data_IF_412737254693
#
_entry.id   IF_412737254693
#
_cell.length_a   1.000
_cell.length_b   1.000
_cell.length_c   1.000
_cell.angle_alpha   90.00
_cell.angle_beta   90.00
_cell.angle_gamma   90.00
#
_symmetry.space_group_name_H-M   'P 1'
#
loop_
_entity.id
_entity.type
_entity.pdbx_description
1 polymer ?
#
# COMPACT_ATOMS: atom_id res chain seq x y z
N UNK A 1 -32.03 -10.13 -48.16
CA UNK A 1 -31.36 -11.06 -46.93
C UNK A 1 -30.50 -10.05 -45.75
N UNK A 2 -30.64 -9.86 -45.12
CA UNK A 2 -30.33 -9.49 -43.44
C UNK A 2 -30.14 -10.50 -42.30
N UNK A 3 -28.85 -10.61 -42.31
CA UNK A 3 -28.29 -11.19 -41.33
C UNK A 3 -27.94 -10.49 -39.92
N UNK A 4 -29.05 -10.82 -39.06
CA UNK A 4 -29.42 -10.60 -37.87
C UNK A 4 -28.47 -10.82 -37.29
N UNK A 5 -27.24 -9.99 -36.54
CA UNK A 5 -26.07 -10.69 -35.68
C UNK A 5 -26.75 -11.03 -34.04
N UNK A 6 -26.54 -12.01 -33.75
CA UNK A 6 -27.24 -12.81 -32.36
C UNK A 6 -25.75 -12.00 -31.43
N UNK A 7 -26.53 -10.97 -30.79
CA UNK A 7 -25.55 -9.71 -29.94
C UNK A 7 -25.79 -10.81 -28.71
N UNK A 8 -24.59 -11.37 -27.92
CA UNK A 8 -24.07 -12.42 -26.49
C UNK A 8 -24.80 -11.65 -25.84
N UNK A 9 -25.93 -11.94 -25.62
CA UNK A 9 -26.84 -11.46 -23.86
C UNK A 9 -26.01 -11.71 -23.06
N UNK A 10 -25.73 -10.78 -22.34
CA UNK A 10 -24.51 -11.07 -20.78
C UNK A 10 -25.68 -11.93 -20.21
N UNK A 11 -25.10 -13.19 -19.64
CA UNK A 11 -26.07 -13.80 -18.88
C UNK A 11 -25.93 -13.69 -17.23
N UNK A 12 -26.28 -12.83 -16.34
CA UNK A 12 -26.52 -12.25 -15.07
C UNK A 12 -25.85 -13.68 -14.17
N UNK A 13 -24.93 -12.98 -13.49
CA UNK A 13 -23.95 -14.24 -13.08
C UNK A 13 -25.06 -14.70 -11.99
N UNK A 14 -24.75 -16.12 -11.73
CA UNK A 14 -26.24 -17.46 -10.74
C UNK A 14 -25.86 -17.17 -9.88
N UNK A 15 -27.10 -16.74 -8.71
CA UNK A 15 -26.93 -16.19 -7.91
C UNK A 15 -26.44 -16.98 -6.73
N UNK A 16 -25.82 -18.19 -6.65
CA UNK A 16 -24.38 -18.74 -6.14
C UNK A 16 -23.67 -18.19 -6.45
N UNK A 17 -22.90 -17.48 -7.36
CA UNK A 17 -21.64 -16.48 -7.63
C UNK A 17 -21.62 -15.39 -7.00
N UNK A 18 -23.05 -14.48 -7.26
CA UNK A 18 -23.30 -13.41 -6.34
C UNK A 18 -23.17 -13.19 -4.77
N UNK A 19 -23.91 -14.55 -4.39
CA UNK A 19 -23.41 -14.91 -2.95
C UNK A 19 -21.92 -14.82 -2.34
N UNK A 20 -21.13 -15.85 -3.42
CA UNK A 20 -19.89 -15.93 -3.16
C UNK A 20 -19.34 -15.20 -3.22
N UNK A 21 -19.44 -14.04 -3.96
CA UNK A 21 -18.99 -12.52 -4.08
C UNK A 21 -19.11 -11.65 -2.71
N UNK A 22 -20.24 -11.57 -2.73
CA UNK A 22 -21.19 -10.71 -1.50
C UNK A 22 -20.13 -11.10 -0.02
N UNK A 23 -20.15 -12.30 0.10
CA UNK A 23 -19.16 -13.39 1.11
C UNK A 23 -18.27 -12.75 1.16
N UNK A 24 -17.11 -12.74 -0.31
CA UNK A 24 -16.23 -12.52 -0.31
C UNK A 24 -15.50 -11.06 0.15
N UNK A 25 -16.29 -10.30 -0.44
CA UNK A 25 -16.26 -8.56 0.00
C UNK A 25 -17.05 -8.57 1.21
N UNK A 26 -17.17 -8.69 1.71
CA UNK A 26 -18.06 -8.76 3.24
C UNK A 26 -16.51 -9.52 4.22
N UNK A 27 -15.98 -10.25 4.13
CA UNK A 27 -15.32 -10.70 4.70
C UNK A 27 -13.61 -9.93 4.60
N UNK A 28 -13.22 -9.16 3.41
CA UNK A 28 -12.37 -7.75 3.39
C UNK A 28 -12.35 -6.93 3.92
N UNK A 29 -13.89 -6.47 3.81
CA UNK A 29 -14.49 -5.05 4.21
C UNK A 29 -14.46 -5.56 6.06
N UNK A 30 -14.70 -6.84 6.30
CA UNK A 30 -14.32 -6.71 7.98
C UNK A 30 -12.80 -6.66 7.92
N UNK A 31 -11.59 -7.36 7.55
CA UNK A 31 -10.20 -7.63 7.60
C UNK A 31 -10.15 -5.87 7.86
N UNK A 32 -10.61 -5.09 6.79
CA UNK A 32 -9.57 -3.83 6.09
C UNK A 32 -10.91 -3.02 7.62
N UNK A 33 -11.49 -2.96 8.35
CA UNK A 33 -11.93 -2.57 9.34
C UNK A 33 -11.60 -2.89 10.67
N UNK A 34 -11.35 -4.28 11.01
CA UNK A 34 -10.23 -4.53 12.10
C UNK A 34 -8.74 -3.41 11.62
N UNK A 35 -8.08 -4.00 10.65
CA UNK A 35 -6.92 -3.55 10.19
C UNK A 35 -6.72 -1.62 10.51
N UNK A 36 -8.18 -0.91 10.33
CA UNK A 36 -7.80 0.19 10.69
C UNK A 36 -8.24 0.48 12.30
N UNK A 37 -9.16 -0.15 12.57
CA UNK A 37 -9.21 -0.55 14.22
C UNK A 37 -7.95 -0.53 15.04
N UNK A 38 -7.34 -1.53 14.68
CA UNK A 38 -5.99 -2.11 15.01
C UNK A 38 -4.81 -1.09 14.90
N UNK A 39 -5.12 -0.11 13.48
CA UNK A 39 -4.20 0.98 13.06
C UNK A 39 -4.26 2.01 14.04
N UNK A 40 -5.37 2.46 14.30
CA UNK A 40 -5.82 3.53 14.89
C UNK A 40 -5.64 3.84 16.55
N UNK A 41 -5.91 2.26 17.30
CA UNK A 41 -5.06 1.76 18.40
C UNK A 41 -3.83 2.01 18.77
N UNK A 42 -3.26 1.87 17.71
CA UNK A 42 -1.74 1.35 17.95
C UNK A 42 -1.36 3.69 17.33
N UNK A 43 -2.11 3.79 16.84
CA UNK A 43 -1.69 5.27 16.37
C UNK A 43 -1.99 6.14 18.27
N UNK A 44 -3.22 5.86 18.52
CA UNK A 44 -3.75 6.54 20.00
C UNK A 44 -2.01 6.02 21.18
N UNK A 45 -1.90 4.83 21.54
CA UNK A 45 -0.90 4.51 22.27
C UNK A 45 0.50 5.33 21.76
N UNK A 46 0.65 5.14 20.88
CA UNK A 46 1.99 5.98 20.04
C UNK A 46 1.86 7.59 20.24
N UNK A 47 0.63 8.22 20.24
CA UNK A 47 0.51 9.14 20.51
C UNK A 47 0.24 10.26 21.55
N UNK A 48 -0.37 8.92 22.79
CA UNK A 48 -0.09 9.21 24.12
C UNK A 48 1.06 9.27 24.70
N UNK A 49 2.14 8.52 23.87
CA UNK A 49 3.55 8.05 24.39
C UNK A 49 4.40 9.54 24.01
N UNK A 50 3.97 10.02 22.73
CA UNK A 50 4.52 11.45 22.43
C UNK A 50 4.18 12.76 23.40
N UNK A 51 2.94 12.82 23.35
CA UNK A 51 2.28 14.00 24.34
C UNK A 51 3.08 13.62 26.21
N UNK A 52 3.43 12.74 26.39
CA UNK A 52 4.08 12.42 27.73
C UNK A 52 5.82 12.73 27.49
N UNK A 53 6.09 12.70 26.66
CA UNK A 53 7.69 12.85 26.23
C UNK A 53 8.27 13.75 25.28
N UNK A 54 7.05 14.47 24.83
CA UNK A 54 7.76 16.27 24.71
C UNK A 54 8.40 16.13 23.13
N UNK A 55 8.25 15.05 22.33
CA UNK A 55 8.94 15.29 21.07
C UNK A 55 8.27 14.18 20.29
N UNK A 56 8.11 14.54 19.18
CA UNK A 56 7.37 13.36 17.79
C UNK A 56 8.75 12.65 17.25
N UNK A 57 10.14 12.85 17.33
CA UNK A 57 11.37 12.27 17.03
C UNK A 57 11.49 10.95 18.10
N UNK A 58 10.53 10.99 18.89
CA UNK A 58 10.81 9.98 20.07
C UNK A 58 9.88 8.39 19.70
N UNK A 59 9.02 9.09 18.77
CA UNK A 59 8.14 7.70 18.12
C UNK A 59 8.93 6.91 17.44
N UNK A 60 9.84 6.82 16.41
CA UNK A 60 11.29 6.01 16.40
C UNK A 60 12.46 5.28 17.32
N UNK A 61 12.10 5.54 18.29
CA UNK A 61 13.55 5.62 19.60
C UNK A 61 12.71 4.70 20.84
N UNK A 62 13.81 4.31 20.91
CA UNK A 62 12.99 3.12 22.81
C UNK A 62 12.61 4.69 23.82
N UNK A 63 11.70 4.34 24.18
CA UNK A 63 11.39 5.32 25.32
C UNK A 63 12.32 4.69 26.34
N UNK A 64 12.66 5.87 27.62
CA UNK A 64 13.09 5.67 28.87
C UNK A 64 12.72 3.88 29.36
N UNK A 65 14.00 3.49 29.57
CA UNK A 65 13.74 1.58 29.73
C UNK A 65 13.34 0.78 28.77
N UNK A 66 12.84 1.16 27.60
CA UNK A 66 12.45 0.33 26.35
C UNK A 66 13.32 -0.46 25.46
N UNK A 67 13.14 -1.56 24.80
CA UNK A 67 14.48 -2.38 24.04
C UNK A 67 13.97 -1.77 22.75
N UNK A 68 14.87 -2.02 21.43
CA UNK A 68 14.60 -1.68 19.91
C UNK A 68 13.94 -2.49 19.46
N UNK A 69 14.02 -3.87 20.03
CA UNK A 69 13.04 -4.80 19.80
C UNK A 69 11.06 -4.29 19.66
N UNK A 70 11.36 -4.38 21.01
CA UNK A 70 9.95 -3.48 21.79
C UNK A 70 8.87 -2.32 20.33
N UNK A 71 9.91 -1.31 19.89
CA UNK A 71 9.85 -0.26 19.26
C UNK A 71 9.74 -1.09 17.47
N UNK A 72 10.59 -1.69 16.92
CA UNK A 72 10.53 -2.23 15.86
C UNK A 72 8.84 -3.21 15.39
N UNK A 73 8.72 -4.09 17.09
CA UNK A 73 7.27 -4.95 16.96
C UNK A 73 6.09 -3.93 16.91
N UNK A 74 6.38 -2.61 17.51
CA UNK A 74 5.24 -1.76 17.46
C UNK A 74 5.27 -0.88 16.16
N UNK A 75 6.08 -0.69 15.53
CA UNK A 75 6.12 -0.16 14.15
C UNK A 75 5.59 -1.13 13.44
N UNK A 76 6.08 -2.26 13.24
CA UNK A 76 5.74 -3.31 12.23
C UNK A 76 4.46 -3.96 12.66
N UNK A 77 3.83 -3.88 13.44
CA UNK A 77 2.06 -3.86 13.79
C UNK A 77 1.30 -3.19 13.26
N UNK A 78 1.63 -1.69 13.66
CA UNK A 78 1.53 -0.74 13.34
C UNK A 78 1.16 -0.38 11.71
N UNK A 79 2.58 -0.35 10.96
CA UNK A 79 3.18 -0.57 9.67
C UNK A 79 2.16 -1.81 8.79
N UNK A 80 1.66 -2.66 9.41
CA UNK A 80 1.52 -3.94 8.62
C UNK A 80 -0.28 -3.82 8.69
N UNK A 81 -0.73 -2.96 9.88
CA UNK A 81 -2.21 -2.85 10.09
C UNK A 81 -2.45 -1.58 9.36
N UNK A 82 -1.42 -0.71 8.89
CA UNK A 82 -1.82 0.52 7.67
C UNK A 82 -1.93 -0.69 6.26
N UNK A 83 -0.76 -0.97 6.08
CA UNK A 83 -0.54 -1.53 4.64
C UNK A 83 -1.73 -2.30 4.41
N UNK A 84 -2.50 -3.17 5.20
CA UNK A 84 -3.63 -4.05 4.94
C UNK A 84 -4.24 -2.92 4.51
N UNK A 85 -4.51 -2.17 5.80
CA UNK A 85 -6.16 -1.00 5.36
C UNK A 85 -6.30 -0.87 3.87
N UNK A 86 -4.71 -0.03 3.53
CA UNK A 86 -4.36 0.63 2.06
C UNK A 86 -4.37 -0.17 0.81
N UNK A 87 -4.06 -1.60 1.34
CA UNK A 87 -3.51 -2.24 0.03
C UNK A 87 -4.62 -2.63 -0.10
N UNK A 88 -5.18 -3.61 0.37
CA UNK A 88 -6.58 -4.47 0.52
C UNK A 88 -7.30 -4.10 -0.63
N UNK A 89 -8.05 -2.98 -0.70
CA UNK A 89 -8.82 -2.62 -1.94
C UNK A 89 -8.17 -2.30 -3.20
N UNK A 90 -7.20 -2.67 -3.21
CA UNK A 90 -6.41 -2.51 -4.32
C UNK A 90 -6.02 -4.00 -4.82
N UNK A 91 -5.64 -4.82 -3.93
CA UNK A 91 -5.66 -6.43 -3.99
C UNK A 91 -6.48 -7.13 -4.34
N UNK A 92 -7.62 -6.72 -3.68
CA UNK A 92 -9.09 -7.81 -3.75
C UNK A 92 -9.40 -7.79 -5.14
N UNK A 93 -9.93 -7.33 -5.90
CA UNK A 93 -10.11 -7.89 -6.89
C UNK A 93 -9.03 -8.83 -7.93
N UNK A 94 -7.73 -8.73 -7.94
CA UNK A 94 -7.18 -9.63 -8.08
C UNK A 94 -7.07 -10.79 -7.37
N UNK A 95 -7.05 -10.81 -5.99
CA UNK A 95 -7.65 -12.07 -5.53
C UNK A 95 -8.87 -12.93 -5.88
N UNK A 96 -9.82 -12.08 -5.91
CA UNK A 96 -11.25 -12.38 -6.38
C UNK A 96 -11.25 -13.33 -7.84
N UNK A 97 -10.07 -11.87 -9.03
CA UNK A 97 -9.63 -13.37 -10.50
C UNK A 97 -9.37 -14.78 -9.71
N UNK A 98 -8.14 -14.63 -9.40
CA UNK A 98 -7.59 -15.71 -8.66
C UNK A 98 -8.23 -16.77 -8.18
N UNK A 99 -9.27 -16.47 -7.18
CA UNK A 99 -9.99 -17.35 -6.59
C UNK A 99 -10.77 -18.31 -7.19
N UNK A 100 -11.54 -17.12 -8.74
CA UNK A 100 -12.73 -17.25 -9.25
C UNK A 100 -12.09 -18.78 -10.59
N UNK A 101 -11.02 -18.33 -11.14
CA UNK A 101 -9.96 -19.00 -11.87
C UNK A 101 -10.16 -20.60 -10.99
N UNK A 102 -9.48 -20.52 -9.72
CA UNK A 102 -9.51 -21.57 -8.83
C UNK A 102 -10.36 -22.77 -8.85
N UNK A 103 -11.73 -21.59 -8.63
CA UNK A 103 -12.97 -22.75 -8.63
C UNK A 103 -13.14 -23.00 -10.33
N UNK A 104 -13.34 -22.59 -10.98
CA UNK A 104 -13.77 -22.87 -12.68
C UNK A 104 -12.82 -23.92 -13.04
N UNK A 105 -11.25 -23.83 -12.26
CA UNK A 105 -10.53 -25.42 -12.42
C UNK A 105 -11.00 -26.81 -11.80
N UNK A 106 -11.86 -26.54 -10.69
CA UNK A 106 -12.02 -27.61 -10.12
C UNK A 106 -11.74 -27.53 -8.56
N UNK A 107 -10.53 -26.54 -8.66
CA UNK A 107 -10.06 -26.72 -7.24
C UNK A 107 -11.03 -26.41 -5.78
N UNK A 108 -11.09 -27.42 -4.96
CA UNK A 108 -11.85 -27.40 -3.54
C UNK A 108 -11.07 -26.77 -2.46
N UNK A 109 -9.93 -26.41 -2.39
CA UNK A 109 -9.30 -25.20 -2.19
C UNK A 109 -8.75 -24.09 -2.43
N UNK A 110 -9.31 -23.50 -3.22
CA UNK A 110 -9.71 -22.33 -3.74
C UNK A 110 -9.38 -20.81 -2.94
N UNK A 111 -10.40 -21.10 -1.99
CA UNK A 111 -9.91 -19.78 -0.35
C UNK A 111 -8.68 -19.90 0.42
N UNK A 112 -8.26 -21.16 0.35
CA UNK A 112 -7.11 -21.49 1.06
C UNK A 112 -5.92 -20.94 0.53
N UNK A 113 -5.68 -21.47 -1.03
CA UNK A 113 -5.24 -20.61 -2.18
C UNK A 113 -4.77 -19.00 -2.20
N UNK A 114 -6.16 -18.78 -2.36
CA UNK A 114 -6.34 -17.24 -2.21
C UNK A 114 -5.55 -16.30 -0.93
N UNK A 115 -5.72 -17.17 0.23
CA UNK A 115 -5.32 -16.53 1.59
C UNK A 115 -4.00 -16.55 1.25
N UNK A 116 -3.39 -17.98 0.82
CA UNK A 116 -2.05 -17.59 0.95
C UNK A 116 -0.85 -17.11 0.48
N UNK A 117 -1.66 -16.78 -1.13
CA UNK A 117 -1.24 -15.38 -1.94
C UNK A 117 -1.69 -14.48 -0.90
N UNK A 118 -2.18 -13.74 -0.66
CA UNK A 118 -2.94 -12.95 0.38
C UNK A 118 -1.84 -12.63 1.17
N UNK A 119 -1.28 -13.86 2.22
CA UNK A 119 -0.53 -13.53 2.67
C UNK A 119 1.02 -13.30 2.23
N UNK A 120 1.27 -14.02 1.14
CA UNK A 120 2.86 -13.68 0.57
C UNK A 120 2.47 -12.24 -0.38
N UNK A 121 1.71 -11.65 -0.42
CA UNK A 121 0.96 -10.29 -1.13
C UNK A 121 1.75 -9.50 0.80
N UNK A 122 0.94 -9.69 1.97
CA UNK A 122 1.35 -8.82 2.90
C UNK A 122 2.74 -9.20 3.35
N UNK A 123 3.11 -10.38 3.60
CA UNK A 123 4.88 -10.24 3.52
C UNK A 123 5.81 -9.62 2.96
N UNK A 124 5.40 -9.22 1.76
CA UNK A 124 6.33 -8.45 0.54
C UNK A 124 5.97 -6.78 1.60
N UNK A 125 4.66 -6.40 1.98
CA UNK A 125 4.88 -5.14 2.34
C UNK A 125 5.36 -5.34 4.00
N UNK A 126 5.12 -6.00 4.59
CA UNK A 126 6.01 -6.22 6.27
C UNK A 126 7.55 -6.22 5.67
N UNK A 127 7.81 -7.21 4.91
CA UNK A 127 9.24 -6.84 4.45
C UNK A 127 9.75 -4.98 4.29
N UNK A 128 8.62 -5.05 3.66
CA UNK A 128 9.33 -2.96 3.08
C UNK A 128 9.30 -2.17 4.32
N UNK A 129 8.11 -2.58 5.37
CA UNK A 129 8.69 -1.55 6.91
C UNK A 129 9.43 -2.28 7.85
N UNK A 130 10.19 -3.48 7.41
CA UNK A 130 10.78 -3.99 8.32
C UNK A 130 12.73 -2.93 7.67
N UNK A 131 12.70 -2.36 6.41
CA UNK A 131 13.42 -1.70 5.51
C UNK A 131 13.48 -0.61 5.87
N UNK A 132 12.27 0.03 6.14
CA UNK A 132 11.69 1.56 6.42
C UNK A 132 12.21 1.85 7.86
N UNK A 133 11.75 1.15 8.53
CA UNK A 133 12.27 1.23 10.22
C UNK A 133 13.78 1.53 10.35
N UNK A 134 14.57 0.98 10.22
CA UNK A 134 16.20 1.51 10.70
C UNK A 134 16.16 2.65 9.79
N UNK A 135 15.73 2.90 8.32
CA UNK A 135 16.06 4.41 7.74
C UNK A 135 15.88 5.80 8.65
N UNK A 136 14.28 4.98 9.07
CA UNK A 136 13.53 6.29 9.95
C UNK A 136 14.38 6.65 11.36
N UNK A 137 14.78 5.12 12.12
CA UNK A 137 15.47 5.22 13.07
C UNK A 137 16.62 6.12 12.87
N UNK A 138 17.43 5.67 11.91
CA UNK A 138 18.58 6.58 11.77
C UNK A 138 18.79 8.42 11.46
N UNK A 139 17.40 8.66 10.87
CA UNK A 139 17.31 10.09 10.47
C UNK A 139 17.10 10.15 11.84
N UNK A 140 16.10 9.79 12.76
CA UNK A 140 16.12 10.05 13.78
C UNK A 140 16.82 10.62 15.23
N UNK A 141 17.89 9.39 15.21
CA UNK A 141 18.99 9.53 15.84
C UNK A 141 20.01 10.43 15.50
N UNK A 142 19.84 10.72 14.06
CA UNK A 142 20.90 11.82 13.58
C UNK A 142 20.59 13.42 13.66
N UNK A 143 19.22 13.14 13.60
CA UNK A 143 18.43 14.37 13.91
C UNK A 143 18.45 15.35 15.24
N UNK A 144 18.47 13.86 15.98
CA UNK A 144 18.24 14.15 17.77
C UNK A 144 19.70 14.69 18.30
N UNK A 145 20.84 14.56 17.13
CA UNK A 145 22.77 14.64 17.93
C UNK A 145 22.82 15.92 17.25
N UNK A 146 22.38 16.25 16.04
CA UNK A 146 22.64 16.91 15.33
C UNK A 146 21.97 18.62 14.78
N UNK A 147 20.95 19.16 15.40
CA UNK A 147 20.08 20.15 15.32
C UNK A 147 20.02 21.23 14.01
N UNK A 148 21.22 20.70 13.91
CA UNK A 148 21.43 21.61 12.19
C UNK A 148 20.65 20.85 11.14
N UNK A 149 20.79 19.52 11.42
CA UNK A 149 20.18 18.83 10.52
C UNK A 149 19.00 18.37 10.63
N UNK A 150 18.05 18.64 11.64
CA UNK A 150 16.95 18.97 11.55
C UNK A 150 16.34 19.74 11.08
N UNK A 151 17.18 21.61 10.73
CA UNK A 151 16.59 22.51 9.67
C UNK A 151 16.94 21.64 8.35
N UNK A 152 17.33 21.03 7.85
CA UNK A 152 17.09 20.36 6.59
C UNK A 152 16.06 19.51 6.43
N UNK A 153 15.22 18.68 7.39
CA UNK A 153 14.38 18.08 7.28
C UNK A 153 12.88 18.42 6.64
N UNK A 154 12.86 19.69 6.55
CA UNK A 154 11.61 19.98 5.45
C UNK A 154 12.01 20.05 4.47
N UNK A 155 13.30 20.41 3.75
CA UNK A 155 14.00 20.23 2.54
C UNK A 155 13.83 18.58 1.73
N UNK A 156 14.28 17.84 3.55
CA UNK A 156 14.42 16.55 3.00
C UNK A 156 13.04 16.04 2.77
N UNK A 157 12.31 16.13 2.96
CA UNK A 157 11.17 16.11 2.75
C UNK A 157 9.69 16.16 1.61
N UNK A 158 10.35 17.44 1.40
CA UNK A 158 10.07 18.43 -0.11
C UNK A 158 11.08 17.51 -1.11
N UNK A 159 12.02 17.43 -1.46
CA UNK A 159 12.86 16.39 -1.98
C UNK A 159 12.03 14.78 -2.06
N UNK A 160 12.05 14.11 -0.80
CA UNK A 160 11.28 12.97 -1.02
C UNK A 160 9.90 13.14 -2.13
N UNK A 161 9.58 13.82 -1.56
CA UNK A 161 7.87 14.03 -1.97
C UNK A 161 7.99 14.35 -3.80
N UNK A 162 8.66 15.41 -3.97
CA UNK A 162 8.86 15.93 -5.58
C UNK A 162 10.16 14.80 -6.25
N UNK A 163 10.38 13.56 -5.44
CA UNK A 163 11.20 12.71 -6.48
C UNK A 163 10.15 11.29 -6.73
N UNK A 164 9.48 11.28 -5.20
CA UNK A 164 8.06 10.53 -5.07
C UNK A 164 6.73 10.27 -6.91
N UNK A 165 6.36 12.27 -6.64
CA UNK A 165 5.68 12.77 -7.69
C UNK A 165 6.67 12.22 -9.33
N UNK A 166 7.89 12.99 -9.15
CA UNK A 166 8.73 12.28 -10.59
C UNK A 166 8.80 10.62 -11.15
N UNK A 167 8.61 9.57 -9.69
CA UNK A 167 8.72 8.58 -9.95
C UNK A 167 7.09 8.43 -10.79
N UNK A 168 6.39 8.64 -10.16
CA UNK A 168 4.81 8.55 -10.75
C UNK A 168 4.47 9.04 -12.11
N UNK A 169 5.30 9.08 -12.32
CA UNK A 169 5.47 9.69 -14.43
C UNK A 169 6.72 9.46 -15.03
N UNK A 170 7.37 8.41 -14.75
CA UNK A 170 7.84 7.56 -15.44
C UNK A 170 7.11 6.20 -15.98
N UNK A 171 7.97 6.20 -17.46
CA UNK A 171 7.67 5.28 -18.55
C UNK A 171 7.58 3.85 -17.44
N UNK A 172 8.70 3.49 -16.83
CA UNK A 172 8.87 2.65 -16.15
C UNK A 172 7.61 2.39 -14.96
N UNK A 173 6.63 3.11 -14.04
CA UNK A 173 5.78 3.19 -13.68
C UNK A 173 4.51 2.51 -14.37
N UNK A 174 4.54 3.22 -15.46
CA UNK A 174 3.28 2.87 -16.26
C UNK A 174 3.46 1.45 -16.66
N UNK A 175 4.61 0.78 -16.94
CA UNK A 175 4.70 -0.36 -17.52
C UNK A 175 4.67 -1.62 -16.19
N UNK A 176 5.19 -1.32 -15.09
CA UNK A 176 4.82 -2.03 -13.81
C UNK A 176 3.09 -2.03 -13.67
N UNK A 177 2.27 -0.83 -13.80
CA UNK A 177 1.02 -0.86 -13.22
C UNK A 177 0.04 -2.25 -14.37
N UNK A 178 0.72 -1.74 -16.16
CA UNK A 178 0.11 -2.37 -17.32
C UNK A 178 0.48 -3.63 -16.98
N UNK A 179 1.62 -4.60 -16.01
CA UNK A 179 2.41 -5.55 -16.05
C UNK A 179 1.30 -6.19 -14.75
N UNK A 180 0.61 -5.06 -13.96
CA UNK A 180 -0.18 -5.41 -12.51
C UNK A 180 -1.45 -6.48 -13.21
N UNK A 181 -1.80 -5.32 -13.90
CA UNK A 181 -3.21 -5.74 -14.66
C UNK A 181 -3.18 -6.53 -15.66
N UNK A 182 -2.02 -7.19 -16.04
CA UNK A 182 -2.03 -8.56 -17.06
C UNK A 182 -1.29 -9.53 -16.37
N UNK A 183 -0.90 -9.51 -14.88
CA UNK A 183 -0.91 -10.66 -14.60
C UNK A 183 -2.36 -11.30 -13.53
N UNK A 184 -3.19 -10.89 -13.83
CA UNK A 184 -5.07 -11.19 -13.38
C UNK A 184 -4.62 -12.01 -14.59
N UNK A 185 -4.60 -12.51 -15.57
CA UNK A 185 -4.80 -12.38 -16.85
C UNK A 185 -3.64 -14.04 -16.84
N UNK A 186 -2.39 -14.05 -16.55
CA UNK A 186 -1.28 -15.29 -17.15
C UNK A 186 -2.36 -16.76 -16.36
N UNK A 187 -1.71 -17.93 -17.24
CA UNK A 187 -2.19 -19.32 -16.51
C UNK A 187 -2.33 -19.86 -15.36
N UNK A 188 -3.51 -20.21 -15.09
CA UNK A 188 -3.48 -20.71 -13.85
C UNK A 188 -2.71 -21.26 -12.55
N UNK A 189 -1.86 -20.52 -12.23
CA UNK A 189 -0.95 -21.20 -10.98
C UNK A 189 -1.56 -22.67 -10.46
N UNK A 190 -0.27 -23.38 -10.89
CA UNK A 190 -0.77 -24.68 -10.18
C UNK A 190 -1.25 -25.09 -9.35
N UNK A 191 -2.50 -25.26 -8.76
CA UNK A 191 -3.55 -25.78 -7.42
C UNK A 191 -2.62 -26.15 -6.05
N UNK A 192 -1.36 -25.34 -5.90
CA UNK A 192 0.02 -26.07 -5.23
C UNK A 192 0.10 -24.72 -4.21
N UNK A 193 -0.25 -24.81 -3.23
CA UNK A 193 0.94 -23.72 -2.00
C UNK A 193 1.75 -22.80 -2.31
N UNK A 194 2.73 -23.58 -2.73
CA UNK A 194 3.68 -22.96 -3.32
C UNK A 194 3.43 -22.01 -4.23
N UNK A 195 2.94 -22.18 -5.59
CA UNK A 195 2.63 -21.41 -6.79
C UNK A 195 1.78 -20.36 -6.07
N UNK A 196 0.84 -20.49 -4.87
CA UNK A 196 -0.15 -19.72 -4.48
C UNK A 196 1.01 -18.47 -3.71
N UNK A 197 1.73 -18.87 -2.53
CA UNK A 197 2.78 -18.05 -2.67
C UNK A 197 3.48 -17.16 -3.09
N UNK A 198 3.75 -17.76 -3.93
CA UNK A 198 5.23 -16.84 -5.26
C UNK A 198 3.93 -16.36 -6.27
N UNK A 199 2.95 -16.38 -6.72
CA UNK A 199 1.83 -15.59 -6.99
C UNK A 199 1.94 -14.22 -6.06
N UNK A 200 1.58 -14.36 -4.82
CA UNK A 200 1.41 -13.75 -4.02
C UNK A 200 2.80 -12.69 -3.56
N UNK A 201 3.56 -12.79 -3.54
CA UNK A 201 5.12 -12.75 -3.98
C UNK A 201 5.31 -11.58 -4.88
N UNK A 202 5.33 -11.96 -6.15
CA UNK A 202 5.49 -11.22 -7.49
C UNK A 202 4.20 -10.23 -7.65
N UNK A 203 2.82 -10.23 -6.97
CA UNK A 203 1.94 -9.28 -6.84
C UNK A 203 2.41 -8.20 -5.97
N UNK A 204 2.88 -8.62 -4.46
CA UNK A 204 3.51 -7.82 -3.87
C UNK A 204 4.48 -7.09 -3.88
N UNK A 205 5.50 -7.40 -4.57
CA UNK A 205 6.81 -6.90 -5.28
C UNK A 205 6.49 -5.86 -6.47
N UNK A 206 6.02 -5.79 -7.31
CA UNK A 206 5.48 -5.57 -8.43
C UNK A 206 4.55 -4.51 -8.27
N UNK A 207 3.14 -4.47 -7.07
CA UNK A 207 2.52 -3.29 -6.06
C UNK A 207 3.55 -2.63 -5.57
N UNK A 208 4.60 -3.30 -4.80
CA UNK A 208 5.47 -1.96 -4.14
C UNK A 208 6.58 -1.06 -4.63
N UNK A 209 6.67 -2.16 -5.72
CA UNK A 209 7.57 -0.99 -6.94
C UNK A 209 6.48 0.07 -7.46
N UNK A 210 5.28 -0.18 -7.80
CA UNK A 210 4.49 1.00 -8.27
C UNK A 210 4.30 1.95 -7.76
N UNK A 211 3.93 1.39 -6.44
CA UNK A 211 3.67 2.21 -5.20
C UNK A 211 4.84 3.10 -4.64
N UNK A 212 5.63 3.09 -4.94
CA UNK A 212 7.39 3.64 -4.29
C UNK A 212 7.44 4.66 -4.08
N UNK A 213 6.66 5.48 -5.17
CA UNK A 213 6.81 6.91 -4.87
C UNK A 213 5.78 7.55 -4.04
N UNK A 214 4.88 7.04 -4.13
CA UNK A 214 3.95 7.27 -3.09
C UNK A 214 3.68 7.00 -2.04
N UNK A 215 4.87 5.79 -1.22
CA UNK A 215 5.11 5.45 -0.24
C UNK A 215 6.31 6.15 0.94
N UNK A 216 7.06 6.47 -0.71
CA UNK A 216 7.82 7.71 -0.08
C UNK A 216 7.59 8.83 0.09
N UNK A 217 6.52 9.84 -0.50
CA UNK A 217 6.08 10.43 -0.17
C UNK A 217 5.04 10.74 0.61
N UNK A 218 4.53 9.64 1.56
CA UNK A 218 3.86 9.45 2.49
C UNK A 218 4.53 9.21 3.94
N UNK A 219 5.93 8.63 3.94
CA UNK A 219 6.72 8.35 4.54
C UNK A 219 7.38 10.04 5.09
N UNK A 220 7.65 10.78 3.82
CA UNK A 220 8.17 12.20 4.21
C UNK A 220 6.93 13.25 4.82
N UNK A 221 6.17 13.25 4.35
CA UNK A 221 5.02 14.00 4.94
C UNK A 221 4.24 13.87 6.50
N UNK A 222 4.44 12.54 6.72
CA UNK A 222 4.53 11.59 7.55
C UNK A 222 3.22 10.47 7.69
N UNK A 223 3.68 9.51 8.15
CA UNK A 223 3.28 8.20 8.39
C UNK A 223 1.74 8.34 9.46
N UNK A 224 1.86 9.08 10.24
CA UNK A 224 0.90 9.49 10.95
C UNK A 224 -0.35 10.78 11.01
N UNK A 225 -0.20 10.87 9.45
CA UNK A 225 -1.33 11.97 8.92
C UNK A 225 -2.15 11.27 8.32
N UNK A 226 -3.17 10.91 8.91
CA UNK A 226 -4.51 9.40 8.08
C UNK A 226 -5.20 10.69 6.84
N UNK A 227 -5.21 12.09 6.87
CA UNK A 227 -5.41 12.55 5.36
C UNK A 227 -4.54 12.34 4.22
N UNK A 228 -3.02 11.91 4.42
CA UNK A 228 -1.96 11.70 3.68
C UNK A 228 -2.34 10.02 3.21
N UNK A 229 -2.58 9.10 4.02
CA UNK A 229 -2.69 7.82 4.42
C UNK A 229 -4.22 7.64 3.12
N UNK A 230 -5.26 8.36 4.01
CA UNK A 230 -6.33 8.31 2.83
C UNK A 230 -5.96 8.63 0.95
N UNK A 231 -5.61 9.67 1.02
CA UNK A 231 -5.21 10.08 -0.34
C UNK A 231 -4.40 9.16 -0.82
N UNK A 232 -3.76 8.36 -0.32
CA UNK A 232 -2.55 7.47 -0.90
C UNK A 232 -3.33 6.65 -1.20
N UNK A 233 -4.16 5.85 -0.42
CA UNK A 233 -4.90 5.01 -0.68
C UNK A 233 -5.74 4.94 -1.71
N UNK A 234 -6.42 6.34 -2.24
CA UNK A 234 -7.33 6.41 -2.67
C UNK A 234 -6.59 6.16 -4.06
N UNK A 235 -5.45 7.06 -4.12
CA UNK A 235 -4.82 7.28 -5.28
C UNK A 235 -4.01 6.12 -5.87
N UNK A 236 -3.68 4.92 -4.75
CA UNK A 236 -3.25 3.81 -5.20
C UNK A 236 -4.41 2.69 -5.67
N UNK A 237 -5.49 2.79 -4.86
CA UNK A 237 -7.09 1.96 -5.49
C UNK A 237 -7.44 3.07 -7.08
N UNK A 238 -7.39 4.03 -6.95
CA UNK A 238 -7.73 4.89 -8.59
C UNK A 238 -6.49 4.27 -9.52
N UNK A 239 -5.34 3.92 -9.13
CA UNK A 239 -4.38 3.97 -10.57
C UNK A 239 -4.80 2.30 -10.85
N UNK A 240 -5.17 1.32 -9.78
CA UNK A 240 -5.22 0.16 -10.22
C UNK A 240 -6.88 -0.35 -10.69
N UNK A 241 -7.47 0.28 -9.85
CA UNK A 241 -9.23 -0.04 -10.02
C UNK A 241 -9.84 0.72 -11.57
N UNK A 242 -9.55 2.19 -11.89
CA UNK A 242 -10.17 2.86 -12.71
C UNK A 242 -9.73 2.23 -14.34
N UNK A 243 -10.62 2.93 -14.98
CA UNK A 243 -10.40 2.09 -16.40
C UNK A 243 -9.01 3.34 -17.18
N UNK A 244 -8.89 4.13 -16.55
CA UNK A 244 -7.68 5.13 -17.11
C UNK A 244 -6.89 5.45 -15.61
N UNK A 245 -6.50 4.45 -14.95
CA UNK A 245 -5.23 4.57 -14.28
C UNK A 245 -4.32 4.84 -14.33
N UNK A 246 -3.62 5.35 -15.81
CA UNK A 246 -2.62 5.64 -15.87
C UNK A 246 -2.74 7.72 -15.64
N UNK A 247 -3.97 7.59 -16.27
CA UNK A 247 -4.25 9.81 -16.17
C UNK A 247 -4.48 9.92 -14.88
N UNK A 248 -4.42 8.70 -14.09
CA UNK A 248 -4.55 8.81 -11.90
C UNK A 248 -2.91 8.98 -11.88
N UNK A 249 -2.53 7.92 -12.25
CA UNK A 249 -1.17 8.39 -11.68
C UNK A 249 -0.51 9.09 -12.17
N UNK A 250 -0.74 9.71 -13.22
CA UNK A 250 -0.16 11.29 -13.71
C UNK A 250 -0.46 12.27 -13.15
N UNK A 251 -1.88 12.67 -12.89
CA UNK A 251 -2.46 13.62 -11.83
C UNK A 251 -2.14 13.35 -10.81
N UNK A 252 -1.54 12.45 -9.93
CA UNK A 252 -1.18 12.18 -8.71
C UNK A 252 0.12 12.31 -8.54
N UNK A 253 1.28 12.26 -9.52
CA UNK A 253 2.56 12.60 -9.84
C UNK A 253 2.79 13.95 -10.15
N UNK A 254 1.78 14.88 -10.79
CA UNK A 254 2.23 15.99 -10.95
C UNK A 254 1.82 16.78 -9.80
N UNK A 255 0.33 16.31 -9.27
CA UNK A 255 0.09 16.81 -8.15
C UNK A 255 1.16 16.76 -6.57
N UNK A 256 1.47 16.01 -6.78
CA UNK A 256 2.84 15.29 -5.61
C UNK A 256 4.33 16.16 -6.00
N UNK A 257 4.32 16.28 -7.43
CA UNK A 257 5.87 17.25 -8.01
C UNK A 257 5.18 18.63 -7.84
N UNK A 258 3.93 19.24 -7.76
CA UNK A 258 4.11 20.62 -7.21
C UNK A 258 3.75 20.48 -5.82
N UNK A 259 3.42 19.81 -5.10
CA UNK A 259 3.34 19.80 -3.80
C UNK A 259 5.31 19.72 -3.07
N UNK A 260 5.85 18.55 -3.38
CA UNK A 260 7.42 18.28 -3.37
C UNK A 260 7.94 20.06 -3.24
N UNK A 261 7.67 20.80 -4.60
CA UNK A 261 8.46 22.14 -4.97
C UNK A 261 8.28 23.21 -4.41
N UNK A 262 6.78 22.82 -3.92
CA UNK A 262 6.12 23.98 -2.75
C UNK A 262 6.95 23.70 -1.81
N UNK A 263 7.08 22.84 -1.09
CA UNK A 263 7.75 22.49 0.17
C UNK A 263 9.35 22.87 -0.01
N UNK A 264 9.97 22.48 -1.31
CA UNK A 264 11.51 23.30 -0.91
C UNK A 264 11.34 24.68 -1.66
N UNK A 265 10.09 25.34 -2.15
CA UNK A 265 10.56 26.87 -2.26
C UNK A 265 10.33 26.97 -0.86
N UNK A 266 9.02 26.83 0.17
CA UNK A 266 9.04 27.26 1.37
C UNK A 266 10.42 27.06 2.72
N UNK A 267 10.92 25.98 2.08
CA UNK A 267 12.52 26.04 3.23
C UNK A 267 13.53 26.75 2.67
N UNK A 268 13.42 27.18 1.53
CA UNK A 268 14.41 28.03 0.97
C UNK A 268 14.30 29.46 1.55
N UNK A 269 12.64 29.98 1.80
CA UNK A 269 12.32 31.02 2.37
C UNK A 269 12.86 31.34 3.82
N UNK A 270 12.87 29.81 4.35
CA UNK A 270 12.83 29.53 5.76
C UNK A 270 14.18 29.67 6.33
N UNK A 271 15.00 29.07 5.43
CA UNK A 271 16.79 28.90 6.04
C UNK A 271 17.20 30.56 5.33
#
# INVERSE_FOLDING_TARGET
MSTAGVEPTAASPAPAERRAGLRFFGMLALAMAAALLAWATAMRIMAGMAVLCGDMAMSWLPPPGGTWLGVLAAFLGMWTAMAVAMMLPAVAPALWRYRRRLHASGSRRADGLAATAALGYFCTWALIGLLVFPLGAIVAVLEAQAPALARLGPAAAGLAVLAGGLFQLTAFKARYLAGCRLDACEAIPCARRGAAWRHGLRLGLRCGVSCAGLTASLLAVGMMDWRAMAITAAATAGERLAPGGLRVARIAGLVLAAAGMFMLARAAHSA
#
